data_IF_488474947597
#
_entry.id   IF_488474947597
#
_cell.length_a   1.000
_cell.length_b   1.000
_cell.length_c   1.000
_cell.angle_alpha   90.00
_cell.angle_beta   90.00
_cell.angle_gamma   90.00
#
_symmetry.space_group_name_H-M   'P 1'
#
loop_
_entity.id
_entity.type
_entity.pdbx_description
1 polymer ?
#
# COMPACT_ATOMS: atom_id res chain seq x y z
N UNK A 1 -1.89 41.13 -76.03
CA UNK A 1 -0.54 40.97 -76.53
C UNK A 1 0.47 40.13 -75.98
N UNK A 2 0.55 38.93 -76.71
CA UNK A 2 1.65 38.06 -76.92
C UNK A 2 3.06 38.45 -76.49
N UNK A 3 3.74 37.52 -75.46
CA UNK A 3 4.14 36.22 -76.08
C UNK A 3 4.77 35.48 -74.78
N UNK A 4 5.04 34.02 -74.82
CA UNK A 4 5.70 32.70 -74.15
C UNK A 4 6.91 32.85 -73.75
N UNK A 5 6.80 31.14 -73.17
CA UNK A 5 7.93 30.09 -73.64
C UNK A 5 9.69 30.84 -72.26
N UNK A 6 10.05 29.68 -71.48
CA UNK A 6 10.64 28.38 -71.97
C UNK A 6 10.54 27.44 -70.74
N UNK A 7 11.03 26.35 -70.84
CA UNK A 7 10.95 25.21 -69.50
C UNK A 7 13.01 25.03 -69.31
N UNK A 8 12.11 23.63 -68.51
CA UNK A 8 13.32 22.70 -68.03
C UNK A 8 14.27 23.07 -67.03
N UNK A 9 14.14 21.84 -65.95
CA UNK A 9 14.23 20.66 -65.49
C UNK A 9 16.01 20.06 -65.72
N UNK A 10 16.42 19.34 -64.58
CA UNK A 10 17.06 18.30 -63.79
C UNK A 10 18.00 18.21 -63.97
N UNK A 11 18.76 17.54 -62.42
CA UNK A 11 20.09 16.98 -62.74
C UNK A 11 21.39 17.79 -62.42
N UNK A 12 22.48 17.79 -61.61
CA UNK A 12 22.85 15.95 -61.13
C UNK A 12 23.62 16.39 -59.65
N UNK A 13 23.81 15.21 -58.77
CA UNK A 13 24.77 14.37 -58.61
C UNK A 13 25.48 15.30 -56.93
N UNK A 14 25.21 14.46 -55.91
CA UNK A 14 26.22 13.83 -55.29
C UNK A 14 27.43 14.61 -54.99
N UNK A 15 28.27 14.65 -53.48
CA UNK A 15 29.60 14.39 -52.76
C UNK A 15 29.14 14.11 -51.74
N UNK A 16 29.09 12.85 -50.41
CA UNK A 16 29.27 12.69 -49.28
C UNK A 16 31.02 13.32 -48.84
N UNK A 17 30.91 13.56 -47.50
CA UNK A 17 31.76 12.77 -46.62
C UNK A 17 31.91 13.78 -45.13
N UNK A 18 32.14 13.19 -44.27
CA UNK A 18 32.43 13.43 -42.30
C UNK A 18 31.34 13.84 -41.70
N UNK A 19 31.13 12.66 -40.86
CA UNK A 19 31.01 12.42 -39.97
C UNK A 19 30.37 13.09 -38.30
N UNK A 20 29.94 12.84 -37.47
CA UNK A 20 29.10 13.89 -36.60
C UNK A 20 29.30 14.41 -35.27
N UNK A 21 28.92 15.50 -34.68
CA UNK A 21 29.16 15.29 -33.26
C UNK A 21 28.57 16.30 -32.72
N UNK A 22 26.81 16.96 -32.40
CA UNK A 22 26.01 17.34 -31.33
C UNK A 22 24.93 17.29 -31.92
N UNK A 23 24.07 16.54 -31.78
CA UNK A 23 22.71 16.84 -31.51
C UNK A 23 21.95 15.19 -30.19
N UNK A 24 22.55 15.12 -29.14
CA UNK A 24 22.22 13.97 -28.13
C UNK A 24 22.10 14.81 -26.98
N UNK A 25 21.06 15.46 -26.55
CA UNK A 25 20.93 16.01 -24.83
C UNK A 25 19.72 16.49 -24.93
N UNK A 26 18.79 16.03 -25.74
CA UNK A 26 16.79 16.72 -24.54
C UNK A 26 15.76 15.49 -25.34
N UNK A 27 16.03 14.68 -25.05
CA UNK A 27 14.93 13.89 -25.26
C UNK A 27 15.43 11.83 -24.67
N UNK A 28 15.70 11.75 -22.98
CA UNK A 28 14.99 10.74 -22.50
C UNK A 28 14.64 11.13 -21.08
N UNK A 29 13.47 10.45 -20.34
CA UNK A 29 12.78 9.34 -20.87
C UNK A 29 11.36 9.51 -19.90
N UNK A 30 10.31 9.52 -20.43
CA UNK A 30 9.13 9.72 -19.01
C UNK A 30 8.34 8.47 -19.39
N UNK A 31 8.39 7.72 -21.01
CA UNK A 31 7.38 6.61 -20.81
C UNK A 31 8.54 5.04 -20.54
N UNK A 32 9.87 5.16 -19.78
CA UNK A 32 11.04 4.01 -20.14
C UNK A 32 10.35 3.68 -18.30
N UNK A 33 9.82 4.20 -17.45
CA UNK A 33 9.75 3.77 -16.01
C UNK A 33 8.35 2.72 -15.70
N UNK A 34 7.24 2.92 -16.71
CA UNK A 34 6.24 1.66 -16.28
C UNK A 34 6.45 0.40 -16.86
N UNK A 35 7.18 0.06 -17.73
CA UNK A 35 7.31 -1.40 -18.18
C UNK A 35 8.78 -2.19 -17.80
N UNK A 36 9.36 -1.99 -16.73
CA UNK A 36 10.39 -2.51 -16.16
C UNK A 36 10.17 -3.62 -15.15
N UNK A 37 9.00 -3.58 -14.52
CA UNK A 37 8.20 -4.17 -13.17
C UNK A 37 7.89 -5.33 -13.58
N UNK A 38 7.73 -5.71 -14.87
CA UNK A 38 7.62 -7.59 -15.31
C UNK A 38 8.86 -7.61 -15.88
N UNK A 39 9.25 -8.79 -14.65
CA UNK A 39 10.58 -9.85 -15.12
C UNK A 39 11.05 -10.40 -14.11
N UNK A 40 10.77 -11.96 -14.74
CA UNK A 40 11.07 -12.68 -12.71
C UNK A 40 12.75 -12.61 -12.76
N UNK A 41 12.93 -12.02 -11.72
CA UNK A 41 14.44 -12.09 -11.14
C UNK A 41 14.54 -13.37 -10.69
N UNK A 42 15.98 -14.18 -11.02
CA UNK A 42 16.57 -15.22 -10.66
C UNK A 42 16.80 -15.43 -9.48
N UNK A 43 17.62 -16.10 -8.31
CA UNK A 43 17.83 -16.37 -6.91
C UNK A 43 19.01 -15.99 -6.70
N UNK A 44 19.25 -15.42 -5.78
CA UNK A 44 20.59 -15.06 -4.89
C UNK A 44 21.79 -15.45 -5.53
N UNK A 45 22.62 -14.49 -6.01
CA UNK A 45 24.21 -14.56 -5.79
C UNK A 45 24.72 -14.10 -4.80
N UNK A 46 26.05 -14.45 -3.84
CA UNK A 46 26.49 -13.37 -3.17
C UNK A 46 27.36 -12.16 -3.68
N UNK A 47 26.82 -11.23 -3.40
CA UNK A 47 27.96 -9.65 -3.81
C UNK A 47 28.57 -9.76 -2.81
N UNK A 48 29.59 -9.72 -3.25
CA UNK A 48 31.07 -9.35 -2.25
C UNK A 48 31.39 -7.74 -2.55
N UNK A 49 31.04 -7.36 -1.48
CA UNK A 49 30.75 -5.34 -1.27
C UNK A 49 32.54 -4.91 -1.47
N UNK A 50 33.60 -5.04 -1.95
CA UNK A 50 34.61 -3.87 -1.67
C UNK A 50 33.75 -2.68 -1.82
N UNK A 51 34.12 -2.22 -0.20
CA UNK A 51 34.18 -0.57 -0.22
C UNK A 51 35.12 0.50 -0.66
N UNK A 52 35.03 0.66 -1.92
CA UNK A 52 36.19 1.78 -2.36
C UNK A 52 35.53 3.08 -1.92
N UNK A 53 36.46 3.26 -0.38
CA UNK A 53 36.26 4.48 0.08
C UNK A 53 36.73 5.58 -0.19
N UNK A 54 36.02 6.46 -1.07
CA UNK A 54 36.13 7.80 -1.51
C UNK A 54 35.37 9.16 -1.61
N UNK A 55 34.33 9.55 -0.96
CA UNK A 55 33.82 10.72 -1.02
C UNK A 55 33.36 11.49 0.44
N UNK A 56 33.94 12.61 -0.34
CA UNK A 56 33.84 14.43 0.70
C UNK A 56 32.30 14.40 0.50
N UNK A 57 32.08 13.56 1.53
CA UNK A 57 30.48 14.14 1.70
C UNK A 57 29.85 15.46 2.28
N UNK A 58 29.30 16.12 0.99
CA UNK A 58 28.54 16.94 1.20
C UNK A 58 27.38 17.47 1.94
N UNK A 59 27.95 17.48 3.29
CA UNK A 59 27.02 17.15 4.13
C UNK A 59 26.84 17.84 5.54
N UNK A 60 26.06 17.94 6.84
CA UNK A 60 26.37 18.47 7.69
C UNK A 60 26.05 17.62 8.87
N UNK A 61 26.80 16.91 9.62
CA UNK A 61 26.87 16.08 10.60
C UNK A 61 25.65 16.69 11.93
N UNK A 62 25.23 15.74 12.75
CA UNK A 62 24.50 15.27 14.09
C UNK A 62 25.37 14.36 15.04
N UNK A 63 26.13 14.57 15.80
CA UNK A 63 26.27 13.66 17.11
C UNK A 63 26.50 13.97 18.17
N UNK A 64 25.66 12.72 18.96
CA UNK A 64 25.34 12.88 20.15
C UNK A 64 26.34 13.32 21.57
N UNK A 65 27.66 13.01 20.60
CA UNK A 65 29.20 13.51 21.34
C UNK A 65 29.04 15.16 20.73
N UNK A 66 28.20 15.68 19.95
CA UNK A 66 28.97 17.05 19.66
C UNK A 66 28.42 18.14 20.15
N UNK A 67 28.40 19.31 19.89
CA UNK A 67 28.09 20.34 20.49
C UNK A 67 27.28 21.64 19.25
N UNK A 68 26.21 22.25 19.55
CA UNK A 68 25.78 22.90 18.46
C UNK A 68 26.20 24.53 18.17
N UNK A 69 27.40 24.64 18.99
CA UNK A 69 28.58 25.77 18.80
C UNK A 69 29.45 25.79 17.58
N UNK A 70 29.59 24.14 17.08
CA UNK A 70 30.47 23.47 15.83
C UNK A 70 29.92 23.99 14.95
N UNK A 71 30.90 23.75 14.14
CA UNK A 71 30.50 23.89 12.39
C UNK A 71 29.33 22.88 11.56
N UNK A 72 28.87 21.99 12.42
CA UNK A 72 28.61 20.81 11.90
C UNK A 72 29.27 20.27 10.60
N UNK A 73 30.60 19.74 11.16
CA UNK A 73 31.52 19.47 10.17
C UNK A 73 31.80 17.73 10.44
N UNK A 74 32.10 16.56 9.84
CA UNK A 74 31.98 15.38 10.43
C UNK A 74 33.02 15.06 11.49
N UNK A 75 34.09 16.19 11.97
CA UNK A 75 35.12 15.79 12.91
C UNK A 75 34.65 16.70 14.26
N UNK A 76 33.72 18.01 13.94
CA UNK A 76 32.94 18.58 15.09
C UNK A 76 31.77 18.62 14.55
N UNK A 77 30.52 17.84 14.26
CA UNK A 77 29.32 17.87 14.52
C UNK A 77 28.28 18.43 15.47
N UNK A 78 27.27 19.24 14.97
CA UNK A 78 26.48 19.49 16.23
C UNK A 78 25.81 19.02 16.78
N UNK A 79 25.18 18.96 17.97
CA UNK A 79 24.78 18.10 19.23
C UNK A 79 23.09 17.78 18.88
N UNK A 80 22.31 18.82 18.16
CA UNK A 80 20.83 18.72 17.99
C UNK A 80 20.67 18.51 16.60
N UNK A 81 19.59 17.94 16.43
CA UNK A 81 18.69 17.68 15.47
C UNK A 81 17.95 18.92 15.11
N UNK A 82 17.26 19.72 15.80
CA UNK A 82 16.63 20.49 15.58
C UNK A 82 17.55 22.14 15.52
N UNK A 83 18.47 22.03 16.09
CA UNK A 83 19.69 23.14 15.75
C UNK A 83 19.97 22.94 14.11
N UNK A 84 20.77 21.62 13.55
CA UNK A 84 21.15 21.35 12.38
C UNK A 84 19.93 21.96 11.42
N UNK A 85 18.86 21.88 11.45
CA UNK A 85 17.46 21.57 10.82
C UNK A 85 17.55 23.24 10.55
N UNK A 86 17.83 24.00 11.74
CA UNK A 86 17.67 25.36 11.39
C UNK A 86 18.77 26.03 11.00
N UNK A 87 19.73 25.72 10.98
CA UNK A 87 21.24 25.95 10.92
C UNK A 87 21.69 25.48 9.17
N UNK A 88 21.03 24.46 8.89
CA UNK A 88 21.61 24.15 7.45
C UNK A 88 21.16 24.96 6.18
N UNK A 89 21.94 24.91 5.22
CA UNK A 89 21.20 25.54 4.06
C UNK A 89 20.47 24.53 2.92
N UNK A 90 19.52 25.58 2.47
CA UNK A 90 18.56 25.13 1.92
C UNK A 90 19.01 23.77 0.66
N UNK A 91 18.48 22.48 0.67
CA UNK A 91 18.99 21.65 -0.47
C UNK A 91 20.18 20.68 0.33
N UNK A 92 20.49 20.98 1.97
CA UNK A 92 21.34 20.32 2.55
C UNK A 92 21.32 18.50 2.56
N UNK A 93 22.12 18.03 2.91
CA UNK A 93 21.80 16.88 3.38
C UNK A 93 22.29 17.06 4.93
N UNK A 94 21.52 16.24 5.93
CA UNK A 94 21.80 16.17 7.49
C UNK A 94 22.30 14.58 7.73
N UNK A 95 23.48 14.28 8.24
CA UNK A 95 23.63 13.44 8.70
C UNK A 95 23.26 12.67 9.98
N UNK A 96 22.46 12.33 10.15
CA UNK A 96 22.50 11.97 11.89
C UNK A 96 23.40 10.51 12.50
N UNK A 97 24.67 10.99 13.21
CA UNK A 97 25.35 9.45 13.61
C UNK A 97 24.62 8.90 14.89
N UNK A 98 24.88 6.96 14.93
CA UNK A 98 24.38 6.51 16.01
C UNK A 98 24.12 7.33 17.60
N UNK A 99 23.06 7.38 17.73
CA UNK A 99 23.15 7.99 19.08
C UNK A 99 21.64 8.10 19.44
N UNK A 100 21.32 8.65 20.34
CA UNK A 100 19.58 9.45 20.96
C UNK A 100 19.32 10.82 20.81
N UNK A 101 18.06 10.81 20.04
CA UNK A 101 18.15 12.75 19.77
C UNK A 101 16.71 12.30 20.31
N UNK A 102 16.55 13.79 20.76
CA UNK A 102 15.47 14.07 20.84
C UNK A 102 14.19 14.97 19.88
N UNK A 103 12.99 14.48 19.47
CA UNK A 103 12.26 14.68 18.33
C UNK A 103 12.41 16.48 17.87
N UNK A 104 11.77 16.28 16.88
CA UNK A 104 12.18 17.65 15.90
C UNK A 104 10.95 18.20 15.02
N UNK A 105 11.11 19.61 14.80
CA UNK A 105 10.55 20.02 13.38
C UNK A 105 10.41 20.55 12.68
N UNK A 106 9.81 20.65 11.44
CA UNK A 106 10.75 20.73 10.36
C UNK A 106 9.00 22.05 9.05
N UNK A 107 9.63 23.24 9.56
CA UNK A 107 9.13 24.62 9.01
C UNK A 107 9.62 24.93 8.18
N UNK A 108 10.23 24.49 7.21
CA UNK A 108 11.19 24.82 5.78
C UNK A 108 10.96 23.82 5.48
N UNK A 109 11.76 24.41 4.12
CA UNK A 109 11.34 23.15 2.81
C UNK A 109 12.77 22.90 2.33
N UNK A 110 13.01 21.91 1.45
CA UNK A 110 14.28 21.00 0.82
C UNK A 110 14.96 20.95 1.67
N UNK A 111 14.98 19.80 2.54
CA UNK A 111 16.16 19.46 3.18
C UNK A 111 15.88 17.93 3.45
N UNK A 112 16.93 16.94 3.42
CA UNK A 112 17.55 16.18 4.04
C UNK A 112 17.96 15.55 4.90
N UNK A 113 17.10 14.63 5.85
CA UNK A 113 17.63 14.70 7.29
C UNK A 113 17.87 12.30 7.09
N UNK A 114 18.81 12.32 7.42
CA UNK A 114 19.78 10.57 7.15
C UNK A 114 19.90 10.53 7.98
N UNK A 115 19.73 9.32 8.83
CA UNK A 115 20.88 8.32 9.52
C UNK A 115 22.12 8.23 8.35
N UNK A 116 23.15 8.18 9.37
CA UNK A 116 24.84 8.20 8.65
C UNK A 116 24.67 6.86 7.64
N UNK A 117 25.64 6.42 7.02
CA UNK A 117 25.59 4.80 6.33
C UNK A 117 25.74 4.31 7.23
N UNK A 118 25.12 2.98 7.08
CA UNK A 118 25.59 1.76 8.53
C UNK A 118 25.29 2.33 9.44
N UNK A 119 24.29 3.24 10.28
CA UNK A 119 24.01 3.80 11.46
C UNK A 119 23.04 4.24 11.41
N UNK A 120 21.70 3.45 12.63
CA UNK A 120 20.22 3.35 12.61
C UNK A 120 19.84 4.63 13.75
N UNK A 121 20.33 5.82 13.61
CA UNK A 121 19.99 6.67 15.02
C UNK A 121 18.52 6.54 15.48
N UNK A 122 18.26 6.55 16.81
CA UNK A 122 17.22 6.73 17.88
C UNK A 122 16.60 8.20 17.67
N UNK A 123 15.26 8.41 17.09
CA UNK A 123 14.47 9.40 17.46
C UNK A 123 13.36 9.25 18.73
N UNK A 124 13.92 9.60 19.45
CA UNK A 124 12.44 9.88 20.89
C UNK A 124 11.97 11.19 21.31
N UNK A 125 10.40 10.59 21.81
CA UNK A 125 9.45 12.12 22.15
C UNK A 125 9.99 13.14 22.86
N UNK A 126 9.85 14.18 22.78
CA UNK A 126 10.20 15.44 23.82
C UNK A 126 9.64 14.97 25.02
N UNK A 127 8.79 14.22 25.28
CA UNK A 127 8.07 14.01 26.26
C UNK A 127 6.83 15.00 27.03
N UNK A 128 6.34 15.49 25.47
CA UNK A 128 5.36 17.16 25.49
C UNK A 128 4.94 16.85 24.46
N UNK A 129 5.12 16.71 23.47
CA UNK A 129 3.91 16.59 22.11
C UNK A 129 3.51 15.10 21.93
N UNK A 130 2.81 15.03 21.13
CA UNK A 130 1.88 13.53 20.57
C UNK A 130 2.77 13.28 19.20
N UNK A 131 4.08 14.18 19.15
CA UNK A 131 4.63 13.42 17.94
C UNK A 131 6.54 13.42 18.03
N UNK A 132 6.89 12.63 17.66
CA UNK A 132 8.61 12.46 17.78
C UNK A 132 9.16 13.54 16.58
N UNK A 133 8.40 13.62 15.63
CA UNK A 133 9.06 14.63 14.19
C UNK A 133 7.54 14.52 13.38
N UNK A 134 8.00 16.47 13.43
CA UNK A 134 6.70 17.16 12.68
C UNK A 134 7.49 17.80 11.33
N UNK A 135 6.72 17.53 10.20
CA UNK A 135 6.52 18.12 9.12
C UNK A 135 5.03 19.09 8.97
N UNK A 136 6.02 20.38 8.86
CA UNK A 136 4.88 21.34 8.87
C UNK A 136 4.47 22.32 7.72
N UNK A 137 3.47 22.65 6.84
CA UNK A 137 3.31 23.67 5.69
C UNK A 137 5.28 23.31 4.58
N UNK A 138 5.29 22.43 4.55
CA UNK A 138 6.93 22.07 4.48
C UNK A 138 6.83 21.54 2.90
N UNK A 139 8.30 21.70 1.90
CA UNK A 139 8.19 21.00 0.67
C UNK A 139 9.35 20.30 0.72
N UNK A 140 9.58 19.52 -0.02
CA UNK A 140 10.64 18.84 -0.52
C UNK A 140 11.68 18.44 -0.04
N UNK A 141 10.78 17.59 0.95
CA UNK A 141 11.55 17.35 2.63
C UNK A 141 11.89 15.50 2.69
N UNK A 142 13.09 14.99 2.87
CA UNK A 142 13.71 13.55 2.98
C UNK A 142 13.47 12.90 3.97
N UNK A 143 13.19 12.00 4.67
CA UNK A 143 13.43 11.42 6.00
C UNK A 143 13.94 10.41 5.69
N UNK A 144 15.37 9.52 6.13
CA UNK A 144 15.53 8.45 5.85
C UNK A 144 16.43 7.50 6.68
N UNK A 145 16.84 6.05 6.98
CA UNK A 145 17.43 5.68 7.58
C UNK A 145 17.42 5.99 9.21
N UNK A 146 16.30 6.26 10.11
CA UNK A 146 16.03 6.86 11.21
C UNK A 146 15.18 5.90 11.93
N UNK A 147 15.12 5.49 13.28
CA UNK A 147 14.42 4.85 13.90
C UNK A 147 13.19 5.83 15.08
N UNK A 148 12.15 5.63 15.05
CA UNK A 148 11.11 6.56 15.66
C UNK A 148 10.15 5.61 16.57
N UNK A 149 10.34 5.95 17.76
CA UNK A 149 10.16 4.74 19.09
C UNK A 149 10.05 5.65 20.15
N UNK A 150 9.32 4.93 20.92
CA UNK A 150 9.10 5.01 22.75
C UNK A 150 7.65 6.61 22.93
N UNK A 151 7.21 6.38 21.60
CA UNK A 151 5.83 7.84 22.13
C UNK A 151 4.92 7.13 22.77
N UNK A 152 4.72 6.70 23.93
CA UNK A 152 3.76 6.42 24.80
C UNK A 152 2.80 7.65 24.94
N UNK A 153 2.86 8.29 24.61
CA UNK A 153 1.88 9.38 24.62
C UNK A 153 0.29 8.70 23.51
N UNK A 154 -0.79 9.08 24.48
CA UNK A 154 -2.39 8.66 23.92
C UNK A 154 -2.02 9.38 22.45
N UNK A 155 -1.99 8.83 21.43
CA UNK A 155 -2.04 9.32 20.01
C UNK A 155 -0.83 9.86 19.49
N UNK A 156 0.02 9.24 20.27
CA UNK A 156 1.79 9.34 20.29
C UNK A 156 1.89 8.82 18.67
N UNK A 157 2.97 9.71 18.35
CA UNK A 157 3.53 9.73 16.52
C UNK A 157 4.99 9.73 16.47
N UNK A 158 5.71 8.61 15.81
CA UNK A 158 6.72 8.82 14.90
C UNK A 158 6.78 9.86 14.34
N UNK A 159 6.53 9.95 13.28
CA UNK A 159 6.38 10.79 11.58
C UNK A 159 5.01 11.69 11.91
N UNK A 160 4.49 12.75 11.88
CA UNK A 160 3.41 13.19 11.70
C UNK A 160 3.42 14.36 10.48
N UNK A 161 3.04 14.17 9.20
CA UNK A 161 3.41 15.33 8.38
C UNK A 161 2.20 16.11 7.68
N UNK A 162 1.72 17.53 8.01
CA UNK A 162 0.70 18.27 7.79
C UNK A 162 0.92 19.78 6.94
N UNK A 163 -0.21 19.79 5.92
CA UNK A 163 0.19 20.74 5.09
C UNK A 163 0.97 20.80 4.15
N UNK A 164 1.98 19.72 3.83
CA UNK A 164 3.30 19.29 3.03
C UNK A 164 2.67 18.89 2.28
N UNK A 165 3.89 19.18 1.07
CA UNK A 165 3.97 18.35 -0.28
C UNK A 165 5.55 17.47 -0.75
N UNK A 166 5.42 16.69 -1.66
CA UNK A 166 6.92 16.22 -2.13
C UNK A 166 7.46 15.78 -0.78
N UNK A 167 7.26 15.24 0.58
CA UNK A 167 7.81 14.71 1.12
C UNK A 167 8.11 13.24 0.63
N UNK A 168 9.22 12.61 1.21
CA UNK A 168 9.25 11.31 1.40
C UNK A 168 10.12 10.69 2.80
N UNK A 169 9.58 9.55 3.33
CA UNK A 169 9.53 9.02 4.68
C UNK A 169 9.93 7.63 3.89
N UNK A 170 11.61 7.16 4.05
CA UNK A 170 11.89 5.88 3.62
C UNK A 170 12.98 5.46 4.33
N UNK A 171 13.26 3.50 4.01
CA UNK A 171 13.82 2.79 4.92
C UNK A 171 14.39 3.59 6.07
N UNK A 172 13.42 3.93 6.99
CA UNK A 172 13.61 4.12 8.20
C UNK A 172 12.49 3.16 9.35
N UNK A 173 12.17 2.84 10.73
CA UNK A 173 11.66 1.97 11.60
C UNK A 173 11.12 2.89 12.18
N UNK A 174 9.89 2.39 12.87
CA UNK A 174 8.98 2.79 13.35
C UNK A 174 8.13 1.41 14.43
N UNK A 175 8.57 1.74 15.99
CA UNK A 175 7.99 0.75 16.55
C UNK A 175 7.76 1.40 18.27
N UNK A 176 7.05 0.87 19.06
CA UNK A 176 6.42 0.84 19.96
C UNK A 176 6.13 2.27 20.35
N UNK A 177 5.21 2.94 19.49
CA UNK A 177 4.79 3.63 19.50
C UNK A 177 3.23 3.72 20.22
N UNK A 178 2.19 4.62 21.15
CA UNK A 178 1.17 4.17 21.31
C UNK A 178 0.28 4.93 20.58
N UNK A 179 0.29 5.45 19.97
CA UNK A 179 -0.18 5.93 18.61
C UNK A 179 -0.12 5.15 17.20
N UNK A 180 0.43 5.91 16.32
CA UNK A 180 0.91 5.93 15.23
C UNK A 180 2.55 5.58 14.89
N UNK A 181 3.12 5.11 13.61
CA UNK A 181 4.13 5.03 13.26
C UNK A 181 4.20 6.35 12.13
N UNK A 182 3.90 6.84 10.94
CA UNK A 182 3.57 7.53 10.01
C UNK A 182 2.41 8.17 10.24
N UNK A 183 2.22 9.57 10.53
CA UNK A 183 0.66 10.11 10.10
C UNK A 183 0.58 11.38 8.99
N UNK A 184 -0.47 11.15 8.13
CA UNK A 184 -0.59 12.10 6.94
C UNK A 184 -1.21 13.00 7.41
N UNK A 185 -1.66 14.32 7.25
CA UNK A 185 -2.99 14.93 6.87
C UNK A 185 -3.10 16.33 5.80
N UNK A 186 -3.46 16.19 4.96
CA UNK A 186 -4.01 17.57 4.15
C UNK A 186 -2.77 17.49 2.89
N UNK A 187 -2.37 16.61 1.98
CA UNK A 187 -0.68 16.71 1.79
C UNK A 187 -0.96 16.23 0.61
N UNK A 188 0.10 16.30 0.01
CA UNK A 188 -0.04 16.57 -1.60
C UNK A 188 1.37 15.51 -1.90
N UNK A 189 1.36 14.37 -2.44
CA UNK A 189 2.67 13.76 -3.35
C UNK A 189 3.43 13.35 -2.07
N UNK A 190 3.11 12.17 -1.27
CA UNK A 190 3.86 11.97 0.04
C UNK A 190 4.37 10.29 -0.38
N UNK A 191 5.46 10.55 -0.06
CA UNK A 191 5.90 8.70 -0.39
C UNK A 191 6.61 8.20 1.27
N UNK A 192 5.93 6.91 1.59
CA UNK A 192 6.13 6.33 2.53
C UNK A 192 6.86 5.19 2.08
N UNK A 193 7.74 4.77 2.23
CA UNK A 193 8.47 3.65 1.14
C UNK A 193 9.09 2.54 2.11
N UNK A 194 9.51 1.61 1.77
CA UNK A 194 10.51 0.23 2.47
C UNK A 194 11.37 0.60 4.04
N UNK A 195 9.74 1.16 4.81
CA UNK A 195 9.74 1.23 6.11
C UNK A 195 9.37 -0.16 6.75
N UNK A 196 9.81 -0.34 7.95
CA UNK A 196 9.45 -1.19 8.73
C UNK A 196 8.76 -0.34 10.12
N UNK A 197 7.49 -1.07 9.79
CA UNK A 197 6.31 -0.86 10.97
C UNK A 197 6.05 -1.65 11.92
N UNK A 198 6.11 -1.48 13.48
CA UNK A 198 5.55 -2.73 14.06
C UNK A 198 5.24 -2.18 15.70
N UNK A 199 4.93 -3.01 16.36
CA UNK A 199 3.94 -2.71 17.34
C UNK A 199 4.13 -1.44 17.53
N UNK A 200 3.15 -0.70 17.30
CA UNK A 200 2.21 0.50 16.97
C UNK A 200 0.81 0.01 17.78
N UNK A 201 0.53 1.43 17.90
CA UNK A 201 -1.25 0.71 18.23
C UNK A 201 -1.69 0.61 16.29
N UNK A 202 -1.66 2.03 15.68
CA UNK A 202 -1.90 1.67 14.18
C UNK A 202 0.04 2.26 13.77
N UNK A 203 -0.01 1.03 12.34
CA UNK A 203 1.77 1.61 11.88
C UNK A 203 1.48 2.84 10.47
N UNK A 204 0.01 3.14 10.28
CA UNK A 204 0.08 4.59 9.25
C UNK A 204 -1.48 4.60 8.70
N UNK A 205 -1.47 6.37 8.90
CA UNK A 205 -3.02 6.60 8.79
C UNK A 205 -2.80 7.92 7.84
N UNK A 206 -3.49 8.10 6.62
CA UNK A 206 -3.83 8.92 5.25
C UNK A 206 -4.88 9.85 5.87
N UNK A 207 -4.98 10.79 6.43
CA UNK A 207 -5.96 11.91 7.02
C UNK A 207 -6.77 12.99 5.62
N UNK A 208 -8.30 13.13 5.62
CA UNK A 208 -8.83 14.02 4.74
C UNK A 208 -8.03 14.32 3.46
N UNK A 209 -7.97 15.71 3.00
CA UNK A 209 -7.63 16.14 1.80
C UNK A 209 -6.59 15.85 1.40
N UNK A 210 -5.64 14.84 1.80
CA UNK A 210 -4.33 13.88 1.25
C UNK A 210 -4.50 13.44 0.02
N UNK A 211 -3.94 13.87 -0.86
CA UNK A 211 -3.72 13.44 -2.34
C UNK A 211 -2.28 12.96 -2.81
N UNK A 212 -2.25 11.96 -3.68
CA UNK A 212 -0.91 11.79 -4.35
C UNK A 212 -0.35 10.99 -3.24
N UNK A 213 -0.66 10.34 -2.10
CA UNK A 213 0.11 9.93 -1.33
C UNK A 213 0.51 8.21 -1.73
N UNK A 214 1.33 7.72 -1.73
CA UNK A 214 1.77 6.54 -1.92
C UNK A 214 2.58 5.54 -1.04
N UNK A 215 1.89 4.46 -0.57
CA UNK A 215 2.47 3.48 0.15
C UNK A 215 2.86 2.40 -0.24
N UNK A 216 4.74 2.20 -0.18
CA UNK A 216 4.44 0.95 -0.98
C UNK A 216 6.09 0.52 -0.31
N UNK A 217 6.34 -0.89 -0.53
CA UNK A 217 7.32 -1.41 -0.42
C UNK A 217 7.59 -1.93 1.36
N UNK A 218 6.49 -1.46 2.14
CA UNK A 218 6.97 -1.34 3.96
C UNK A 218 6.58 -2.71 3.99
N UNK A 219 7.11 -3.02 5.20
CA UNK A 219 6.81 -4.13 6.33
C UNK A 219 6.09 -3.55 7.59
N UNK A 220 4.83 -4.25 7.46
CA UNK A 220 3.93 -3.94 8.15
C UNK A 220 3.22 -4.51 9.32
N UNK A 221 3.84 -4.98 10.64
CA UNK A 221 3.65 -6.18 11.49
C UNK A 221 3.27 -6.05 12.82
N UNK A 222 2.64 -6.95 13.47
CA UNK A 222 2.74 -6.69 14.83
C UNK A 222 2.18 -5.56 15.70
N UNK A 223 1.41 -4.79 15.07
CA UNK A 223 0.77 -3.75 15.72
C UNK A 223 -0.52 -3.97 16.39
N UNK A 224 -0.33 -3.87 17.83
CA UNK A 224 -1.35 -4.66 18.64
C UNK A 224 -2.14 -3.41 19.43
N UNK A 225 -1.62 -2.36 19.88
CA UNK A 225 -2.28 -1.54 20.92
C UNK A 225 -3.22 -0.94 20.49
N UNK A 226 -4.13 -0.45 21.66
CA UNK A 226 -5.50 0.54 21.14
C UNK A 226 -4.99 2.09 21.31
N UNK A 227 -5.05 2.93 19.90
CA UNK A 227 -5.40 4.43 20.52
C UNK A 227 -5.92 5.00 21.19
N UNK A 228 -7.39 4.41 20.79
CA UNK A 228 -8.20 4.67 21.95
C UNK A 228 -9.42 3.52 22.13
N UNK A 229 -10.53 3.56 22.23
CA UNK A 229 -11.65 2.86 22.84
C UNK A 229 -12.50 2.40 21.84
N UNK A 230 -12.03 2.46 20.43
CA UNK A 230 -12.69 1.91 19.14
C UNK A 230 -11.54 1.69 17.72
N UNK A 231 -10.43 2.31 18.49
CA UNK A 231 -9.28 2.54 17.20
C UNK A 231 -7.59 1.81 17.86
N UNK A 232 -7.32 0.91 16.96
CA UNK A 232 -6.45 0.04 17.40
C UNK A 232 -5.94 -0.85 16.49
N UNK A 233 -4.45 -1.73 16.61
CA UNK A 233 -3.84 -2.84 15.84
C UNK A 233 -3.95 -2.27 14.63
N UNK A 234 -3.88 -1.26 13.67
CA UNK A 234 -4.44 -1.20 12.22
C UNK A 234 -2.60 -1.02 11.56
N UNK A 235 -2.80 -1.91 9.87
CA UNK A 235 -1.74 -1.52 9.52
C UNK A 235 -1.45 -0.14 9.20
N UNK A 236 -2.64 0.14 7.92
CA UNK A 236 -3.02 1.14 7.10
C UNK A 236 -4.58 1.60 6.96
N UNK A 237 -4.81 2.99 8.07
CA UNK A 237 -5.73 2.97 7.56
C UNK A 237 -5.79 4.60 6.95
N UNK A 238 -6.67 4.65 6.40
CA UNK A 238 -7.53 6.10 5.56
C UNK A 238 -8.76 6.31 5.86
N UNK A 239 -8.37 7.18 6.43
CA UNK A 239 -9.46 7.70 7.66
C UNK A 239 -10.07 9.42 6.81
N UNK A 240 -11.32 9.21 6.53
CA UNK A 240 -11.70 10.27 5.83
C UNK A 240 -10.80 11.17 4.45
N UNK A 241 -10.20 10.09 4.26
CA UNK A 241 -9.70 10.19 2.52
C UNK A 241 -10.60 11.03 1.58
N UNK A 242 -9.97 11.89 0.48
CA UNK A 242 -11.01 12.22 -0.27
C UNK A 242 -9.91 12.36 -1.75
N UNK A 243 -8.69 12.95 -1.07
CA UNK A 243 -7.83 12.65 -2.76
C UNK A 243 -7.31 11.35 -2.90
N UNK A 244 -7.13 10.91 -4.10
CA UNK A 244 -6.15 9.17 -4.42
C UNK A 244 -5.04 9.21 -3.56
N UNK A 245 -5.05 7.84 -3.11
CA UNK A 245 -4.18 7.20 -2.11
C UNK A 245 -3.76 5.99 -2.77
N UNK A 246 -2.55 5.88 -2.61
CA UNK A 246 -2.15 4.13 -3.71
C UNK A 246 -1.70 3.44 -1.93
N UNK A 247 -1.94 2.26 -2.04
CA UNK A 247 -0.81 1.87 -0.80
C UNK A 247 -0.73 -0.05 -2.12
N UNK A 248 0.55 0.19 -2.32
CA UNK A 248 0.61 -0.95 -3.74
C UNK A 248 2.13 -1.65 -2.79
N UNK A 249 2.48 -2.86 -2.89
CA UNK A 249 3.36 -4.45 -3.10
C UNK A 249 3.76 -3.95 -1.33
N UNK A 250 3.10 -4.05 -0.57
CA UNK A 250 3.37 -3.65 0.95
C UNK A 250 3.14 -5.10 1.49
N UNK A 251 3.97 -5.86 2.95
CA UNK A 251 3.68 -6.96 3.23
C UNK A 251 3.06 -6.30 4.61
N UNK A 252 1.58 -6.87 4.89
CA UNK A 252 1.21 -6.50 6.24
C UNK A 252 0.46 -7.98 7.04
N UNK A 253 1.40 -8.07 8.12
CA UNK A 253 0.76 -9.22 9.16
C UNK A 253 1.18 -8.78 10.34
N UNK A 254 0.33 -10.05 11.34
CA UNK A 254 0.35 -9.99 12.24
C UNK A 254 -0.33 -8.29 12.77
N UNK A 255 -1.59 -7.93 12.65
CA UNK A 255 -1.80 -6.81 13.14
C UNK A 255 -3.24 -6.88 13.36
N UNK A 256 -3.47 -7.31 14.63
CA UNK A 256 -4.10 -7.48 15.66
C UNK A 256 -3.89 -6.78 17.44
N UNK A 257 -4.98 -6.56 17.80
CA UNK A 257 -4.98 -6.65 19.53
C UNK A 257 -4.55 -7.16 20.27
N UNK A 258 -3.51 -7.74 21.08
CA UNK A 258 -3.44 -8.89 22.18
C UNK A 258 -4.38 -8.79 23.25
N UNK A 259 -4.73 -9.63 23.97
CA UNK A 259 -5.00 -10.48 25.10
C UNK A 259 -6.81 -9.86 25.09
N UNK A 260 -7.12 -9.36 24.07
CA UNK A 260 -9.09 -9.89 24.10
C UNK A 260 -9.30 -10.83 23.17
N UNK A 261 -10.25 -11.12 23.98
CA UNK A 261 -11.73 -12.12 23.89
C UNK A 261 -12.08 -12.36 22.14
N UNK A 262 -12.46 -10.68 22.02
CA UNK A 262 -12.47 -10.65 20.43
C UNK A 262 -11.66 -9.29 19.74
N UNK A 263 -10.74 -9.83 19.24
CA UNK A 263 -9.38 -8.83 18.98
C UNK A 263 -10.01 -7.79 17.90
N UNK A 264 -9.17 -6.73 18.48
CA UNK A 264 -9.61 -5.88 17.20
C UNK A 264 -8.61 -5.60 15.61
N UNK A 265 -8.80 -5.05 15.22
CA UNK A 265 -7.11 -4.88 14.04
C UNK A 265 -7.71 -4.68 12.25
N UNK A 266 -6.66 -4.54 11.66
CA UNK A 266 -6.67 -4.84 10.19
C UNK A 266 -5.51 -5.09 9.50
N UNK A 267 -5.32 -5.16 8.54
CA UNK A 267 -4.34 -5.00 7.96
C UNK A 267 -4.69 -3.67 7.23
N UNK A 268 -5.81 -3.40 6.72
CA UNK A 268 -6.60 -2.21 6.28
C UNK A 268 -8.00 -1.55 6.66
N UNK A 269 -7.59 -0.24 6.78
CA UNK A 269 -9.01 0.22 7.35
C UNK A 269 -9.24 1.18 6.66
N UNK A 270 -10.99 1.63 5.84
CA UNK A 270 -11.15 2.85 5.28
C UNK A 270 -12.52 3.34 5.91
N UNK A 271 -12.27 4.48 6.94
CA UNK A 271 -13.56 5.23 7.93
C UNK A 271 -13.42 6.53 6.87
N UNK A 272 -15.32 6.24 6.47
CA UNK A 272 -15.30 7.35 5.91
C UNK A 272 -14.52 8.10 5.01
N UNK A 273 -13.65 7.35 4.30
CA UNK A 273 -13.00 7.82 3.39
C UNK A 273 -13.12 6.96 1.79
N UNK A 274 -12.54 7.42 0.73
CA UNK A 274 -12.56 7.03 -0.53
C UNK A 274 -11.28 7.11 -1.29
N UNK A 275 -11.50 6.99 -2.47
CA UNK A 275 -10.46 6.96 -3.65
C UNK A 275 -9.01 6.71 -3.09
N UNK A 276 -9.19 5.07 -2.82
CA UNK A 276 -7.94 4.39 -2.40
C UNK A 276 -7.91 3.42 -3.31
N UNK A 277 -6.23 3.05 -3.49
CA UNK A 277 -6.13 1.74 -4.22
C UNK A 277 -4.98 0.87 -3.69
N UNK A 278 -5.43 0.12 -3.01
CA UNK A 278 -4.74 -1.11 -2.58
C UNK A 278 -4.24 -1.99 -3.19
N UNK A 279 -2.63 -2.20 -4.04
CA UNK A 279 -3.14 -2.87 -4.66
C UNK A 279 -1.96 -4.04 -4.54
N UNK A 280 -1.76 -5.04 -5.06
CA UNK A 280 -0.70 -6.47 -5.21
C UNK A 280 -0.13 -6.49 -3.78
N UNK A 281 -0.53 -5.99 -2.62
CA UNK A 281 -0.09 -6.45 -1.27
C UNK A 281 -0.56 -7.87 -1.04
N UNK A 282 1.28 -8.26 -0.03
CA UNK A 282 0.94 -9.78 0.78
C UNK A 282 0.44 -9.38 1.86
N UNK A 283 -1.06 -10.14 2.52
CA UNK A 283 -1.82 -10.19 3.50
C UNK A 283 -1.42 -11.02 4.15
N UNK A 284 -1.21 -11.38 5.63
CA UNK A 284 -1.60 -12.63 6.36
C UNK A 284 -1.57 -12.31 7.87
N UNK A 285 -2.35 -13.14 8.51
CA UNK A 285 -2.62 -12.86 10.33
C UNK A 285 -2.91 -11.90 11.01
N UNK A 286 -3.54 -11.21 9.86
CA UNK A 286 -4.47 -10.05 10.66
C UNK A 286 -5.46 -10.11 11.49
N UNK A 287 -6.50 -9.49 12.10
CA UNK A 287 -7.34 -10.11 12.56
C UNK A 287 -8.37 -9.72 11.51
N UNK A 288 -8.89 -8.59 10.59
CA UNK A 288 -9.56 -8.50 9.23
C UNK A 288 -8.25 -7.85 8.12
N UNK A 289 -8.58 -8.58 6.71
CA UNK A 289 -8.19 -7.90 5.95
C UNK A 289 -8.64 -6.43 5.69
N UNK A 290 -9.68 -5.78 5.22
CA UNK A 290 -10.21 -5.10 4.95
C UNK A 290 -11.38 -4.61 6.20
N UNK A 291 -11.71 -3.61 6.70
CA UNK A 291 -12.45 -3.30 7.48
C UNK A 291 -12.88 -1.88 6.71
N UNK A 292 -14.40 -1.61 6.25
CA UNK A 292 -15.11 -0.61 5.47
C UNK A 292 -16.24 0.28 6.67
N UNK A 293 -16.34 1.47 7.25
CA UNK A 293 -17.25 1.83 8.09
C UNK A 293 -17.00 3.19 7.73
N UNK A 294 -18.42 3.50 9.12
CA UNK A 294 -18.98 5.37 9.03
C UNK A 294 -20.02 5.50 9.69
N UNK A 295 -20.12 6.22 10.77
CA UNK A 295 -20.61 6.75 11.52
C UNK A 295 -21.78 7.50 11.06
N UNK A 296 -21.71 8.46 9.81
CA UNK A 296 -22.18 9.67 8.95
C UNK A 296 -22.54 9.37 7.58
N UNK A 297 -23.10 8.23 7.30
CA UNK A 297 -23.38 7.15 6.24
C UNK A 297 -22.07 7.37 4.72
N UNK A 298 -20.79 7.82 5.47
CA UNK A 298 -20.52 8.76 4.24
C UNK A 298 -20.17 7.22 3.25
N UNK A 299 -20.10 7.10 1.97
CA UNK A 299 -20.32 5.96 0.98
C UNK A 299 -19.14 5.08 1.00
N UNK A 300 -18.32 5.60 1.33
CA UNK A 300 -16.76 5.17 1.30
C UNK A 300 -16.22 4.48 -0.38
N UNK A 301 -16.24 5.65 -0.80
CA UNK A 301 -16.67 5.64 -2.66
C UNK A 301 -14.99 5.23 -3.60
N UNK A 302 -14.84 4.30 -4.53
CA UNK A 302 -14.18 4.80 -5.12
C UNK A 302 -13.18 3.72 -4.80
N UNK A 303 -12.89 3.05 -4.00
CA UNK A 303 -11.95 1.76 -3.58
C UNK A 303 -11.71 0.58 -4.65
N UNK A 304 -10.32 0.89 -4.74
CA UNK A 304 -9.93 -0.45 -5.47
C UNK A 304 -9.02 -1.37 -4.73
N UNK A 305 -9.69 -2.37 -4.15
CA UNK A 305 -8.33 -3.41 -3.86
C UNK A 305 -7.97 -4.79 -5.09
N UNK A 306 -7.34 -4.35 -5.66
CA UNK A 306 -6.72 -5.30 -6.53
C UNK A 306 -5.35 -6.19 -7.06
N UNK A 307 -5.34 -7.55 -7.04
CA UNK A 307 -4.29 -7.94 -6.93
C UNK A 307 -3.66 -8.55 -6.01
N UNK A 308 -4.15 -8.41 -4.85
CA UNK A 308 -3.63 -8.88 -3.57
C UNK A 308 -3.47 -10.52 -3.02
N UNK A 309 -2.62 -10.89 -2.54
CA UNK A 309 -2.85 -12.23 -2.05
C UNK A 309 -2.42 -12.04 -0.53
N UNK A 310 -4.17 -12.55 -0.09
CA UNK A 310 -4.49 -12.66 1.32
C UNK A 310 -4.19 -14.97 1.49
N UNK A 311 -3.80 -14.80 2.57
CA UNK A 311 -3.56 -16.04 3.43
C UNK A 311 -3.72 -16.13 4.58
N UNK A 312 -4.30 -17.30 5.31
CA UNK A 312 -4.26 -17.33 6.87
C UNK A 312 -2.84 -18.08 7.32
N UNK A 313 -2.39 -17.24 8.24
CA UNK A 313 -1.51 -18.43 8.74
C UNK A 313 -2.37 -19.04 9.97
N UNK A 314 -2.05 -18.57 11.32
CA UNK A 314 -2.56 -18.65 12.37
C UNK A 314 -4.26 -18.00 12.68
N UNK A 315 -4.28 -17.00 11.92
CA UNK A 315 -5.79 -16.46 12.19
C UNK A 315 -5.72 -15.27 11.32
N UNK A 316 -7.23 -15.64 10.31
CA UNK A 316 -7.62 -14.42 9.52
C UNK A 316 -8.41 -14.03 9.03
N UNK A 317 -9.61 -13.22 9.18
CA UNK A 317 -10.80 -12.62 9.12
C UNK A 317 -10.89 -12.38 7.65
N UNK A 318 -11.47 -12.14 6.54
CA UNK A 318 -11.58 -11.29 5.81
C UNK A 318 -11.94 -9.80 5.46
N UNK A 319 -12.97 -9.71 4.64
CA UNK A 319 -13.26 -8.08 4.32
C UNK A 319 -14.18 -7.87 4.75
N UNK A 320 -14.77 -6.58 5.67
CA UNK A 320 -15.77 -6.48 5.97
C UNK A 320 -16.22 -5.39 5.15
N UNK A 321 -17.30 -5.28 4.51
CA UNK A 321 -17.54 -4.60 3.40
C UNK A 321 -19.17 -3.61 3.80
N UNK A 322 -18.88 -2.61 4.64
CA UNK A 322 -19.92 -1.56 5.16
C UNK A 322 -20.25 -0.85 4.58
N UNK A 323 -19.69 -0.08 3.88
CA UNK A 323 -19.58 0.88 2.76
C UNK A 323 -18.35 0.74 1.73
N UNK A 324 -18.96 1.08 0.35
CA UNK A 324 -17.72 0.51 -0.68
C UNK A 324 -18.68 0.94 -1.74
N UNK A 325 -19.18 1.92 -2.28
CA UNK A 325 -20.34 2.26 -3.27
C UNK A 325 -19.10 2.70 -4.53
N UNK A 326 -19.24 2.54 -5.46
CA UNK A 326 -18.48 2.12 -7.13
C UNK A 326 -16.88 1.77 -6.27
N UNK A 327 -16.89 0.92 -6.21
CA UNK A 327 -15.76 0.22 -5.36
C UNK A 327 -15.24 -0.89 -6.40
N UNK A 328 -14.07 -1.32 -6.52
CA UNK A 328 -13.73 -2.47 -7.29
C UNK A 328 -13.03 -3.08 -6.52
N UNK A 329 -13.06 -4.62 -6.34
CA UNK A 329 -12.61 -5.83 -5.39
C UNK A 329 -12.55 -6.86 -6.46
N UNK A 330 -11.04 -6.81 -7.11
CA UNK A 330 -10.35 -7.83 -8.33
C UNK A 330 -9.19 -8.33 -8.70
N UNK A 331 -9.35 -9.64 -9.44
CA UNK A 331 -8.13 -9.98 -9.31
C UNK A 331 -7.21 -10.59 -8.00
N UNK A 332 -8.09 -10.71 -7.01
CA UNK A 332 -7.29 -10.96 -5.34
C UNK A 332 -7.48 -12.51 -5.43
N UNK A 333 -6.72 -13.03 -4.12
CA UNK A 333 -6.30 -14.33 -4.02
C UNK A 333 -6.60 -14.62 -2.81
N UNK A 334 -7.78 -15.54 -2.09
CA UNK A 334 -7.96 -15.44 -1.17
C UNK A 334 -7.77 -17.05 -0.37
N UNK A 335 -6.90 -17.15 0.74
CA UNK A 335 -6.40 -18.93 0.62
C UNK A 335 -6.96 -19.12 2.34
N UNK A 336 -7.80 -19.82 2.68
CA UNK A 336 -8.28 -20.16 3.91
C UNK A 336 -8.70 -19.83 5.24
N UNK A 337 -9.32 -18.30 4.96
CA UNK A 337 -9.37 -17.72 5.65
C UNK A 337 -10.67 -18.23 6.78
N UNK A 338 -11.07 -17.47 8.02
CA UNK A 338 -11.47 -17.87 9.23
C UNK A 338 -12.89 -17.67 9.11
N UNK A 339 -13.51 -16.52 8.86
CA UNK A 339 -15.11 -16.67 8.66
C UNK A 339 -15.60 -16.60 7.10
N UNK A 340 -14.92 -15.55 6.21
CA UNK A 340 -15.66 -14.89 5.19
C UNK A 340 -14.27 -14.60 4.28
N UNK A 341 -14.51 -14.50 2.92
CA UNK A 341 -13.68 -13.69 2.30
C UNK A 341 -14.56 -12.06 1.98
N UNK A 342 -15.88 -12.25 1.48
CA UNK A 342 -16.64 -11.51 1.50
C UNK A 342 -17.81 -10.85 2.40
N UNK A 343 -17.65 -10.24 3.92
CA UNK A 343 -18.97 -9.68 4.32
C UNK A 343 -19.49 -8.13 3.74
N UNK A 344 -20.69 -8.42 3.55
CA UNK A 344 -21.26 -7.25 2.91
C UNK A 344 -22.61 -6.77 3.32
N UNK A 345 -22.66 -5.85 3.73
CA UNK A 345 -23.81 -5.41 4.93
C UNK A 345 -24.23 -3.87 4.19
N UNK A 346 -25.45 -4.12 3.57
CA UNK A 346 -25.97 -2.92 3.03
C UNK A 346 -26.93 -2.13 4.49
N UNK A 347 -26.52 -0.42 4.26
CA UNK A 347 -26.82 0.04 5.86
C UNK A 347 -26.98 -0.87 6.45
N UNK A 348 -26.99 -1.60 7.30
CA UNK A 348 -26.88 -2.27 8.08
C UNK A 348 -26.05 -1.90 9.31
N UNK A 349 -26.34 -2.02 10.30
CA UNK A 349 -25.98 -1.55 11.96
C UNK A 349 -25.57 -0.38 12.02
N UNK A 350 -24.14 0.30 13.03
CA UNK A 350 -24.06 1.37 13.51
C UNK A 350 -23.20 1.79 12.53
N UNK A 351 -22.73 0.89 11.94
CA UNK A 351 -21.22 1.74 10.97
C UNK A 351 -21.80 1.85 9.52
N UNK A 352 -22.77 1.34 9.11
CA UNK A 352 -23.30 0.64 7.65
C UNK A 352 -23.43 1.74 6.72
N UNK A 353 -23.02 2.05 5.32
CA UNK A 353 -23.81 3.11 4.22
C UNK A 353 -23.93 2.10 2.95
N UNK A 354 -23.64 2.80 1.81
CA UNK A 354 -23.87 2.34 0.67
C UNK A 354 -22.53 1.50 0.16
N UNK A 355 -23.18 0.68 -0.80
CA UNK A 355 -22.32 -0.34 -1.32
C UNK A 355 -22.68 -0.39 -2.84
N UNK A 356 -23.47 0.50 -3.01
CA UNK A 356 -24.20 0.70 -4.95
C UNK A 356 -22.90 0.34 -5.55
N UNK A 357 -22.78 -0.06 -6.86
CA UNK A 357 -22.14 -0.27 -7.73
C UNK A 357 -20.44 -0.67 -7.39
N UNK A 358 -20.57 -1.27 -6.59
CA UNK A 358 -19.83 -2.33 -5.63
C UNK A 358 -19.61 -3.29 -6.67
N UNK A 359 -18.30 -4.08 -7.33
CA UNK A 359 -17.98 -4.91 -8.12
C UNK A 359 -17.04 -5.96 -7.35
N UNK A 360 -17.39 -6.96 -7.21
CA UNK A 360 -16.49 -7.90 -6.38
C UNK A 360 -16.58 -8.88 -7.76
N UNK A 361 -15.11 -9.18 -8.51
CA UNK A 361 -14.84 -9.74 -9.74
C UNK A 361 -14.00 -10.41 -10.19
N UNK A 362 -13.29 -11.35 -10.84
CA UNK A 362 -12.03 -12.03 -11.10
C UNK A 362 -11.26 -12.32 -10.03
N UNK A 363 -12.04 -12.69 -8.56
CA UNK A 363 -11.11 -13.34 -7.72
C UNK A 363 -10.84 -14.86 -7.74
N UNK A 364 -10.03 -15.26 -6.92
CA UNK A 364 -9.48 -16.64 -6.53
C UNK A 364 -9.92 -16.66 -5.12
N UNK A 365 -11.27 -17.73 -4.77
CA UNK A 365 -11.33 -17.84 -2.98
C UNK A 365 -11.56 -19.19 -2.91
N UNK A 366 -10.31 -19.82 -2.04
CA UNK A 366 -10.80 -21.45 -1.80
C UNK A 366 -10.35 -21.27 -0.10
N UNK A 367 -10.56 -22.57 0.12
CA UNK A 367 -10.26 -23.15 1.52
C UNK A 367 -11.40 -22.55 2.40
N UNK A 368 -12.11 -21.79 2.00
CA UNK A 368 -12.94 -21.07 3.24
C UNK A 368 -14.53 -20.69 3.10
N UNK A 369 -15.42 -19.89 3.48
CA UNK A 369 -16.24 -19.65 3.08
C UNK A 369 -16.10 -17.88 2.31
N UNK A 370 -16.14 -17.97 1.16
CA UNK A 370 -16.48 -16.30 -0.21
C UNK A 370 -17.20 -15.85 0.67
N UNK A 371 -18.56 -16.37 0.60
CA UNK A 371 -19.55 -14.79 0.69
C UNK A 371 -20.39 -14.91 2.17
N UNK A 372 -20.46 -13.73 2.67
CA UNK A 372 -21.12 -13.54 3.94
C UNK A 372 -22.35 -12.24 3.52
N UNK A 373 -23.59 -12.50 2.84
CA UNK A 373 -24.43 -11.48 2.70
C UNK A 373 -25.34 -11.56 3.74
N UNK A 374 -24.84 -10.25 4.60
CA UNK A 374 -25.97 -9.82 5.80
C UNK A 374 -27.32 -9.32 5.41
N UNK A 375 -27.76 -8.40 4.35
CA UNK A 375 -28.78 -8.16 4.07
C UNK A 375 -29.27 -7.88 2.36
N UNK A 376 -29.92 -7.81 2.45
CA UNK A 376 -30.60 -7.04 0.89
C UNK A 376 -29.44 -5.98 0.29
N UNK A 377 -29.54 -6.92 -1.06
CA UNK A 377 -28.22 -6.37 -1.93
C UNK A 377 -28.66 -5.35 -2.96
N UNK A 378 -28.38 -4.27 -3.33
CA UNK A 378 -28.60 -3.26 -3.98
C UNK A 378 -28.45 -4.08 -5.32
N UNK A 379 -29.27 -4.17 -6.22
CA UNK A 379 -29.44 -4.27 -7.92
C UNK A 379 -28.25 -3.81 -8.55
N UNK A 380 -27.24 -2.59 -7.98
CA UNK A 380 -26.37 -2.08 -9.01
C UNK A 380 -24.56 -2.95 -8.55
N UNK A 381 -25.19 -3.49 -7.39
CA UNK A 381 -23.96 -4.86 -7.19
C UNK A 381 -23.48 -6.21 -8.03
N UNK A 382 -21.97 -5.67 -8.42
CA UNK A 382 -21.88 -6.73 -9.35
C UNK A 382 -20.90 -7.92 -8.26
N UNK A 383 -21.05 -9.24 -8.65
CA UNK A 383 -20.27 -10.50 -8.30
C UNK A 383 -20.38 -11.44 -9.13
N UNK A 384 -19.15 -11.50 -10.14
CA UNK A 384 -19.28 -12.24 -11.20
C UNK A 384 -17.64 -12.96 -11.52
N UNK A 385 -17.77 -14.17 -12.22
CA UNK A 385 -16.19 -14.29 -12.62
C UNK A 385 -14.87 -14.70 -11.96
N UNK A 386 -16.01 -14.95 -10.48
CA UNK A 386 -14.39 -15.60 -9.54
C UNK A 386 -14.53 -16.68 -9.31
N UNK A 387 -13.34 -17.40 -9.53
CA UNK A 387 -13.11 -18.77 -8.62
C UNK A 387 -13.29 -19.09 -7.36
N UNK A 388 -14.17 -20.21 -6.84
CA UNK A 388 -14.44 -20.71 -5.48
C UNK A 388 -14.44 -21.70 -5.59
N UNK A 389 -13.41 -22.12 -4.35
CA UNK A 389 -13.26 -23.43 -4.47
C UNK A 389 -13.30 -23.79 -2.68
N UNK A 390 -14.36 -24.59 -2.26
CA UNK A 390 -14.13 -25.23 -0.51
C UNK A 390 -14.63 -26.84 -0.51
N UNK A 391 -13.34 -27.69 -0.54
CA UNK A 391 -13.72 -28.89 -0.45
C UNK A 391 -13.76 -29.21 1.03
N UNK A 392 -13.63 -28.22 1.71
CA UNK A 392 -13.49 -28.42 3.05
C UNK A 392 -12.45 -27.70 3.94
N UNK A 393 -12.39 -27.06 4.80
CA UNK A 393 -12.30 -25.51 5.37
C UNK A 393 -12.13 -25.83 6.84
N UNK A 394 -10.78 -25.38 7.48
CA UNK A 394 -10.38 -25.77 9.05
C UNK A 394 -11.09 -24.35 9.26
N UNK A 395 -11.45 -23.38 8.62
CA UNK A 395 -12.53 -22.03 8.38
C UNK A 395 -13.24 -22.28 10.18
N UNK A 396 -13.83 -21.14 11.00
CA UNK A 396 -14.75 -21.30 11.90
C UNK A 396 -16.24 -21.73 11.57
N UNK A 397 -16.28 -20.94 10.34
CA UNK A 397 -17.80 -21.55 9.54
C UNK A 397 -17.66 -22.74 8.68
N UNK A 398 -16.49 -23.53 8.69
CA UNK A 398 -16.32 -25.01 8.28
C UNK A 398 -16.84 -24.69 6.63
N UNK A 399 -17.44 -26.18 6.48
CA UNK A 399 -17.35 -26.04 4.66
C UNK A 399 -18.91 -25.10 4.18
N UNK A 400 -19.03 -24.21 4.94
CA UNK A 400 -20.08 -23.40 4.30
C UNK A 400 -19.55 -22.46 2.75
N UNK A 401 -19.60 -23.04 1.72
CA UNK A 401 -19.10 -21.45 0.52
C UNK A 401 -19.99 -20.22 1.11
N UNK A 402 -21.17 -19.85 1.32
CA UNK A 402 -21.99 -18.85 1.38
C UNK A 402 -22.78 -18.76 2.19
N UNK A 403 -23.33 -18.21 3.03
CA UNK A 403 -24.23 -17.31 3.90
C UNK A 403 -24.94 -15.81 3.01
N UNK A 404 -26.37 -16.09 3.25
CA UNK A 404 -27.09 -15.30 2.53
C UNK A 404 -28.58 -15.05 3.58
N UNK A 405 -28.44 -13.57 3.71
CA UNK A 405 -29.63 -12.99 4.40
C UNK A 405 -31.26 -14.11 3.92
N UNK A 406 -31.79 -14.30 5.00
CA UNK A 406 -33.17 -15.20 4.60
C UNK A 406 -32.91 -16.19 4.42
N UNK A 407 -31.91 -16.82 3.63
CA UNK A 407 -32.17 -18.51 2.41
C UNK A 407 -30.76 -18.94 4.01
N UNK A 408 -30.06 -18.88 4.50
CA UNK A 408 -29.00 -19.75 5.46
C UNK A 408 -28.18 -19.67 4.83
N UNK A 409 -26.83 -20.61 5.24
CA UNK A 409 -25.85 -21.45 4.84
C UNK A 409 -26.09 -22.20 3.52
N UNK A 410 -24.93 -22.23 2.59
CA UNK A 410 -24.91 -22.93 1.31
C UNK A 410 -23.53 -23.55 1.04
N UNK A 411 -23.06 -24.89 0.90
CA UNK A 411 -21.43 -25.38 0.31
C UNK A 411 -21.57 -25.17 -1.03
N UNK A 412 -22.88 -24.67 -1.77
CA UNK A 412 -22.98 -25.06 -3.43
C UNK A 412 -22.98 -23.81 -4.06
N UNK A 413 -22.38 -23.15 -4.94
CA UNK A 413 -22.38 -22.13 -5.64
C UNK A 413 -23.35 -21.78 -7.06
N UNK A 414 -24.16 -23.23 -7.29
CA UNK A 414 -24.92 -23.10 -7.84
C UNK A 414 -26.65 -22.84 -7.15
N UNK A 415 -26.59 -23.20 -5.60
CA UNK A 415 -27.56 -22.80 -4.51
C UNK A 415 -27.36 -21.11 -4.46
N UNK A 416 -26.10 -20.47 -4.26
CA UNK A 416 -26.16 -19.38 -4.07
C UNK A 416 -26.22 -18.10 -5.39
N UNK A 417 -26.13 -18.91 -6.71
CA UNK A 417 -26.48 -18.60 -7.98
C UNK A 417 -27.92 -17.84 -7.81
N UNK A 418 -28.46 -19.36 -7.61
CA UNK A 418 -29.99 -19.51 -8.07
C UNK A 418 -30.53 -18.32 -6.78
N UNK A 419 -30.32 -18.55 -5.79
CA UNK A 419 -30.95 -17.55 -4.00
C UNK A 419 -31.02 -16.02 -4.75
N UNK A 420 -29.70 -15.56 -5.70
CA UNK A 420 -29.26 -14.01 -5.36
C UNK A 420 -29.12 -13.72 -6.72
N UNK A 421 -29.55 -14.37 -7.96
CA UNK A 421 -29.02 -14.41 -8.98
C UNK A 421 -27.72 -13.03 -9.51
N UNK A 422 -26.42 -13.50 -8.56
CA UNK A 422 -25.28 -13.38 -8.96
C UNK A 422 -24.33 -14.74 -9.08
N UNK A 423 -22.79 -13.70 -10.05
CA UNK A 423 -22.29 -14.56 -9.69
C UNK A 423 -22.59 -16.00 -10.66
N UNK A 424 -22.96 -15.82 -11.57
CA UNK A 424 -23.51 -16.64 -12.64
C UNK A 424 -22.69 -17.17 -13.42
N UNK A 425 -21.13 -16.30 -14.00
CA UNK A 425 -20.60 -16.71 -15.07
C UNK A 425 -19.24 -17.13 -14.21
N UNK A 426 -19.08 -17.32 -12.72
CA UNK A 426 -18.17 -17.81 -11.35
C UNK A 426 -18.73 -19.86 -11.98
N UNK A 427 -17.51 -20.32 -11.34
CA UNK A 427 -16.78 -21.38 -11.51
C UNK A 427 -16.68 -22.05 -10.17
N UNK A 428 -17.06 -23.33 -9.53
CA UNK A 428 -16.72 -23.72 -8.54
C UNK A 428 -15.52 -24.95 -8.78
N UNK A 429 -14.49 -24.64 -8.56
CA UNK A 429 -13.44 -25.47 -9.41
C UNK A 429 -11.92 -25.32 -8.45
N UNK A 430 -11.00 -26.79 -8.11
CA UNK A 430 -9.58 -26.66 -8.05
C UNK A 430 -8.83 -25.91 -8.96
N UNK A 431 -8.23 -24.64 -8.26
CA UNK A 431 -7.44 -23.27 -8.85
C UNK A 431 -6.24 -23.76 -9.90
N UNK A 432 -5.74 -25.25 -9.08
CA UNK A 432 -4.41 -26.13 -9.89
C UNK A 432 -3.04 -24.95 -9.91
N UNK A 433 -2.88 -24.59 -8.70
CA UNK A 433 -1.56 -23.79 -8.30
C UNK A 433 -0.25 -24.27 -8.86
N UNK A 434 0.79 -23.70 -8.70
CA UNK A 434 2.04 -24.28 -8.62
C UNK A 434 2.46 -25.31 -7.28
N UNK A 435 2.16 -23.86 -6.59
CA UNK A 435 2.54 -24.53 -5.08
C UNK A 435 1.58 -23.72 -3.45
N UNK A 436 0.18 -24.03 -3.70
CA UNK A 436 -0.48 -23.36 -2.73
C UNK A 436 0.07 -23.66 -1.36
N UNK A 437 0.50 -24.88 -0.70
CA UNK A 437 1.41 -24.59 0.22
C UNK A 437 2.41 -24.24 0.83
N UNK A 438 2.98 -23.75 -0.23
CA UNK A 438 4.21 -22.43 0.05
C UNK A 438 3.58 -21.00 -0.25
N UNK A 439 2.18 -20.72 -0.79
CA UNK A 439 1.86 -19.44 -0.92
C UNK A 439 2.35 -19.53 -2.26
N UNK A 440 2.55 -20.32 -3.13
CA UNK A 440 3.22 -20.32 -5.00
C UNK A 440 1.43 -19.88 -5.62
N UNK A 441 0.85 -19.19 -5.77
CA UNK A 441 -0.18 -19.06 -6.01
C UNK A 441 -0.33 -19.04 -7.75
N UNK A 442 0.84 -19.07 -8.47
CA UNK A 442 0.91 -18.92 -10.07
C UNK A 442 -0.36 -19.85 -10.41
N UNK A 443 -1.32 -19.87 -11.46
CA UNK A 443 -1.99 -20.88 -12.13
C UNK A 443 -1.36 -21.78 -12.65
N UNK A 444 -1.44 -22.95 -13.00
CA UNK A 444 -0.58 -24.34 -13.73
C UNK A 444 -1.34 -24.06 -15.31
N UNK A 445 -1.12 -24.71 -16.60
CA UNK A 445 -1.53 -24.47 -17.64
C UNK A 445 -2.98 -25.55 -17.72
N UNK A 446 -3.47 -26.09 -16.26
CA UNK A 446 -4.56 -26.77 -16.55
C UNK A 446 -5.84 -25.79 -15.59
N UNK A 447 -5.05 -24.91 -14.55
CA UNK A 447 -6.33 -23.95 -13.93
C UNK A 447 -7.52 -23.51 -14.58
N UNK A 448 -8.74 -23.97 -14.51
CA UNK A 448 -9.77 -23.30 -14.02
C UNK A 448 -9.97 -21.88 -14.41
N UNK A 449 -9.17 -21.33 -13.78
CA UNK A 449 -8.99 -19.86 -14.03
C UNK A 449 -8.48 -18.89 -14.84
N UNK A 450 -7.76 -19.68 -15.94
CA UNK A 450 -7.53 -19.29 -16.71
C UNK A 450 -8.43 -18.79 -18.08
N UNK A 451 -8.16 -17.45 -18.61
CA UNK A 451 -9.41 -16.82 -19.47
C UNK A 451 -10.82 -16.86 -19.09
N UNK A 452 -10.98 -16.63 -17.57
CA UNK A 452 -12.16 -16.86 -16.54
C UNK A 452 -13.09 -15.44 -16.06
N UNK A 453 -11.83 -14.36 -16.12
CA UNK A 453 -12.02 -13.37 -15.96
C UNK A 453 -13.19 -12.48 -17.27
N UNK A 454 -13.68 -11.18 -16.11
CA UNK A 454 -14.10 -9.86 -17.43
C UNK A 454 -13.05 -8.80 -17.48
N UNK A 455 -12.71 -8.82 -19.04
CA UNK A 455 -12.13 -7.41 -19.15
C UNK A 455 -12.46 -5.97 -18.54
N UNK A 456 -11.42 -5.19 -17.20
CA UNK A 456 -11.63 -4.65 -16.99
C UNK A 456 -10.67 -3.07 -17.48
N UNK A 457 -10.27 -3.13 -18.77
CA UNK A 457 -9.69 -2.45 -19.43
C UNK A 457 -7.90 -2.45 -19.15
N UNK A 458 -7.52 -3.62 -18.39
CA UNK A 458 -5.96 -3.85 -18.32
C UNK A 458 -5.22 -5.29 -19.51
N UNK A 459 -4.07 -5.42 -19.31
CA UNK A 459 -3.60 -5.82 -20.72
C UNK A 459 -3.84 -7.61 -19.98
N UNK A 460 -3.99 -8.44 -20.76
CA UNK A 460 -4.01 -10.50 -20.36
C UNK A 460 -3.34 -11.03 -21.60
N UNK A 461 -3.18 -11.92 -21.06
CA UNK A 461 -3.00 -13.09 -22.31
C UNK A 461 -4.44 -14.06 -22.72
N UNK A 462 -4.37 -14.72 -23.79
CA UNK A 462 -5.16 -16.08 -24.37
C UNK A 462 -6.65 -14.90 -24.45
N UNK A 463 -7.87 -15.01 -24.73
CA UNK A 463 -8.84 -14.64 -24.76
C UNK A 463 -9.61 -13.53 -24.12
N UNK A 464 -9.07 -13.71 -22.54
CA UNK A 464 -9.91 -13.13 -21.54
C UNK A 464 -8.68 -13.06 -19.83
N UNK A 465 -8.73 -12.07 -19.28
CA UNK A 465 -8.39 -11.61 -18.30
C UNK A 465 -7.97 -13.34 -17.15
N UNK A 466 -7.10 -13.83 -16.20
CA UNK A 466 -7.35 -14.72 -15.48
C UNK A 466 -7.81 -14.50 -14.35
N UNK A 467 -8.47 -15.29 -13.70
CA UNK A 467 -9.34 -14.84 -12.48
C UNK A 467 -8.12 -14.79 -11.54
N UNK A 468 -7.90 -14.19 -10.18
CA UNK A 468 -6.78 -14.14 -9.27
C UNK A 468 -5.75 -13.14 -9.44
N UNK A 469 -4.38 -13.12 -8.82
CA UNK A 469 -3.96 -12.28 -8.64
C UNK A 469 -2.49 -12.65 -10.13
N UNK A 470 -2.82 -12.97 -11.03
CA UNK A 470 -1.36 -13.55 -11.68
C UNK A 470 -2.22 -14.35 -13.15
N UNK A 471 -1.70 -13.73 -14.02
CA UNK A 471 -1.65 -14.14 -15.68
C UNK A 471 -0.85 -15.54 -15.51
N UNK A 472 -1.66 -16.25 -15.82
CA UNK A 472 -0.90 -17.48 -16.80
C UNK A 472 0.12 -17.01 -17.64
N UNK A 473 1.72 -17.36 -17.99
CA UNK A 473 2.04 -17.68 -18.95
C UNK A 473 2.59 -18.67 -19.24
N UNK A 474 2.64 -19.08 -20.44
CA UNK A 474 3.49 -20.73 -20.69
C UNK A 474 4.86 -20.89 -20.50
#
# INVERSE_FOLDING_TARGET
>A
MSFQITFLVVLTLLSTLFNPLSAEKSALNKEAIQTKALQSQPPDQPRIFIPLVMRSDSGFYVAESGSDSNPGTFNAPWRTLQHAIGAAPSGATIYVRAGNYTGFVVERTNLTISGYPGETPSILPDGTNTYTAKIMNSSNIHITGLSFHDNWKQYGVGVYIEGSRDVTVRNSTFFDNQGFGVVTKNVTDVLVEGNDLFRNANAIEIRYGSSGVVITGNQIHDNFREVDGGRGAIGVTFYRTTGPVTAIGNRLWNNHSIDKVDPEGAAFEVYAGGNVAMIGNEIWDNETVLETGTKDQAACSSISFVRNIVYRGSRQQGLILRCASNSLFAHNIFDGLDEYVFYLTHFDGQYGASIEGLRIVNNIAINGRVYSIGTAMPATVEIEHNLVYNPGSDSIRGDSLAYVYNQGNTMLLSEFQLWTGYDLHSLSAAPAFVNSANHDYRPLATSPAIDLGEILGESYSGAAPDAGAYEYTP
#
